data_IF_399698282438
#
_entry.id   IF_399698282438
#
_cell.length_a   1.000
_cell.length_b   1.000
_cell.length_c   1.000
_cell.angle_alpha   90.00
_cell.angle_beta   90.00
_cell.angle_gamma   90.00
#
_symmetry.space_group_name_H-M   'P 1'
#
loop_
_entity.id
_entity.type
_entity.pdbx_description
1 polymer ?
#
# COMPACT_ATOMS: atom_id res chain seq x y z
N UNK A 1 -28.33 2.06 19.70
CA UNK A 1 -26.99 1.96 19.31
C UNK A 1 -26.51 2.54 18.65
N UNK A 2 -27.46 3.51 17.57
CA UNK A 2 -26.86 4.77 17.27
C UNK A 2 -26.09 5.72 17.73
N UNK A 3 -26.21 6.12 18.93
CA UNK A 3 -26.33 7.39 19.96
C UNK A 3 -24.49 7.32 19.99
N UNK A 4 -23.82 6.60 19.89
CA UNK A 4 -22.34 6.17 20.51
C UNK A 4 -21.69 6.19 19.17
N UNK A 5 -22.64 5.08 18.23
CA UNK A 5 -21.39 5.03 16.97
C UNK A 5 -21.20 6.53 16.34
N UNK A 6 -22.51 6.67 16.06
CA UNK A 6 -22.38 8.22 14.92
C UNK A 6 -21.16 9.08 15.19
N UNK A 7 -21.33 9.74 16.77
CA UNK A 7 -20.12 10.53 17.04
C UNK A 7 -18.81 10.27 16.94
N UNK A 8 -18.46 8.27 16.87
CA UNK A 8 -17.11 7.94 16.57
C UNK A 8 -16.43 7.97 15.53
N UNK A 9 -17.70 7.94 14.29
CA UNK A 9 -17.07 7.78 12.96
C UNK A 9 -17.93 8.80 12.55
N UNK A 10 -18.09 10.20 12.80
CA UNK A 10 -18.11 11.38 12.29
C UNK A 10 -17.26 11.83 11.70
N UNK A 11 -17.08 12.93 10.23
CA UNK A 11 -16.03 13.40 10.19
C UNK A 11 -15.32 14.25 11.06
N UNK A 12 -14.05 14.39 11.50
CA UNK A 12 -13.28 14.70 12.58
C UNK A 12 -13.38 14.14 14.17
N UNK A 13 -14.15 12.96 13.89
CA UNK A 13 -13.99 12.04 14.97
C UNK A 13 -12.72 11.40 15.05
N UNK A 14 -12.68 10.72 16.22
CA UNK A 14 -11.44 9.89 16.67
C UNK A 14 -11.23 8.90 15.60
N UNK A 15 -12.15 8.31 15.13
CA UNK A 15 -11.93 7.26 14.13
C UNK A 15 -11.73 7.98 12.57
N UNK A 16 -11.52 9.24 12.33
CA UNK A 16 -11.33 10.00 11.26
C UNK A 16 -9.91 9.84 10.80
N UNK A 17 -9.32 9.06 11.19
CA UNK A 17 -7.56 8.86 11.32
C UNK A 17 -7.03 7.66 10.87
N UNK A 18 -6.89 7.36 9.86
CA UNK A 18 -6.77 5.57 9.08
C UNK A 18 -5.80 4.93 10.34
N UNK A 19 -4.79 6.02 10.56
CA UNK A 19 -4.00 5.16 11.80
C UNK A 19 -4.65 4.74 12.92
N UNK A 20 -5.48 5.03 13.54
CA UNK A 20 -6.31 4.84 14.72
C UNK A 20 -7.20 3.99 14.76
N UNK A 21 -7.94 3.96 13.02
CA UNK A 21 -8.58 3.12 13.00
C UNK A 21 -8.48 1.53 13.02
N UNK A 22 -7.30 1.72 12.14
CA UNK A 22 -6.32 0.47 11.84
C UNK A 22 -5.90 -0.55 13.28
N UNK A 23 -5.51 0.62 13.67
CA UNK A 23 -4.80 -0.01 15.23
C UNK A 23 -6.21 -0.86 15.75
N UNK A 24 -7.07 -0.08 16.07
CA UNK A 24 -8.34 -0.17 16.62
C UNK A 24 -9.06 -1.75 15.84
N UNK A 25 -8.95 -1.91 14.83
CA UNK A 25 -9.82 -2.98 14.25
C UNK A 25 -8.81 -4.28 14.19
N UNK A 26 -7.19 -4.03 13.88
CA UNK A 26 -6.48 -4.86 14.24
C UNK A 26 -6.26 -5.43 15.95
N UNK A 27 -6.24 -4.46 17.12
CA UNK A 27 -6.73 -4.75 18.15
C UNK A 27 -7.83 -5.65 18.79
N UNK A 28 -8.98 -5.93 17.83
CA UNK A 28 -10.07 -6.44 18.07
C UNK A 28 -10.06 -8.00 17.51
N UNK A 29 -8.41 -8.34 16.77
CA UNK A 29 -8.68 -9.50 16.23
C UNK A 29 -9.83 -9.50 14.92
N UNK A 30 -10.08 -8.68 14.47
CA UNK A 30 -10.72 -8.48 12.76
C UNK A 30 -9.54 -8.07 11.78
N UNK A 31 -8.76 -8.09 11.52
CA UNK A 31 -7.76 -8.24 10.97
C UNK A 31 -6.59 -8.74 10.76
N UNK A 32 -6.21 -9.44 9.68
CA UNK A 32 -4.64 -10.64 9.64
C UNK A 32 -3.59 -9.19 9.82
N UNK A 33 -2.36 -10.02 10.43
CA UNK A 33 -1.48 -9.22 10.44
C UNK A 33 -0.73 -8.73 9.16
N UNK A 34 -0.96 -9.28 8.27
CA UNK A 34 -0.41 -8.87 6.93
C UNK A 34 -1.03 -7.75 6.31
N UNK A 35 -2.35 -7.72 6.55
CA UNK A 35 -3.36 -6.86 5.90
C UNK A 35 -3.27 -5.76 6.61
N UNK A 36 -2.98 -5.46 7.72
CA UNK A 36 -2.63 -4.27 8.46
C UNK A 36 -1.25 -3.94 8.42
N UNK A 37 -0.09 -4.65 8.33
CA UNK A 37 0.93 -4.43 7.74
C UNK A 37 0.58 -3.18 6.77
N UNK A 38 0.36 -4.04 5.25
CA UNK A 38 0.14 -3.51 3.97
C UNK A 38 -0.42 -2.69 4.57
N UNK A 39 -1.61 -2.34 5.38
CA UNK A 39 -2.22 -0.46 5.01
C UNK A 39 -1.45 0.41 5.81
N UNK A 40 -0.84 -0.38 6.59
CA UNK A 40 -0.17 1.13 7.40
C UNK A 40 0.91 1.14 6.55
N UNK A 41 1.52 0.45 5.56
CA UNK A 41 2.47 0.62 5.11
C UNK A 41 2.40 1.96 4.05
N UNK A 42 1.43 1.32 2.91
CA UNK A 42 0.47 2.55 2.19
C UNK A 42 0.53 3.82 2.84
N UNK A 43 0.23 3.94 4.23
CA UNK A 43 -0.36 4.96 4.89
C UNK A 43 1.02 5.94 5.45
N UNK A 44 1.76 5.06 5.62
CA UNK A 44 3.26 5.72 6.17
C UNK A 44 4.00 6.47 4.50
N UNK A 45 4.17 5.61 3.37
CA UNK A 45 4.33 6.46 2.47
C UNK A 45 3.95 7.28 1.58
N UNK A 46 2.31 7.08 1.80
CA UNK A 46 1.70 8.29 1.92
C UNK A 46 1.90 9.74 2.09
N UNK A 47 2.18 9.37 4.21
CA UNK A 47 2.51 10.73 4.77
C UNK A 47 3.90 11.38 4.54
N UNK A 48 4.80 10.42 4.15
CA UNK A 48 6.22 10.64 3.46
C UNK A 48 6.38 11.67 2.21
N UNK A 49 5.60 11.41 1.49
CA UNK A 49 5.54 11.41 0.03
C UNK A 49 4.45 12.96 -0.18
N UNK A 50 3.99 13.27 0.97
CA UNK A 50 2.88 14.72 1.27
C UNK A 50 4.23 15.70 2.05
N UNK A 51 5.36 15.18 2.75
CA UNK A 51 6.15 15.66 3.54
C UNK A 51 7.25 16.24 2.57
N UNK A 52 7.39 15.48 0.97
CA UNK A 52 8.69 15.60 0.41
C UNK A 52 8.33 16.95 -0.50
N UNK A 53 9.11 17.95 -0.51
CA UNK A 53 9.33 19.03 -1.69
C UNK A 53 8.91 18.58 -3.08
N UNK A 54 9.65 17.33 -3.65
CA UNK A 54 9.91 16.31 -4.75
C UNK A 54 9.43 15.09 -4.44
N UNK A 55 7.95 14.81 -5.05
CA UNK A 55 7.71 13.42 -5.34
C UNK A 55 8.56 12.42 -5.83
N UNK A 56 8.86 11.52 -5.52
CA UNK A 56 9.37 10.22 -5.82
C UNK A 56 9.13 9.81 -7.29
N UNK A 57 9.63 9.36 -8.58
CA UNK A 57 8.97 8.64 -9.50
C UNK A 57 8.72 7.40 -8.82
N UNK A 58 8.33 6.60 -10.18
CA UNK A 58 7.74 5.10 -9.88
C UNK A 58 8.93 4.41 -10.25
N UNK A 59 9.99 4.32 -10.79
CA UNK A 59 10.87 3.87 -10.96
C UNK A 59 12.01 4.25 -10.47
N UNK A 60 12.04 5.56 -9.13
CA UNK A 60 13.39 5.90 -8.15
C UNK A 60 13.42 4.10 -7.15
N UNK A 61 14.53 4.36 -6.26
CA UNK A 61 14.90 3.12 -5.55
C UNK A 61 13.99 3.21 -4.07
N UNK A 62 13.41 4.48 -4.23
CA UNK A 62 12.36 4.38 -2.68
C UNK A 62 11.19 3.84 -3.12
N UNK A 63 10.98 3.80 -4.52
CA UNK A 63 9.43 3.34 -4.31
C UNK A 63 9.45 1.71 -4.70
N UNK A 64 10.95 1.28 -4.82
CA UNK A 64 11.32 -0.37 -5.36
C UNK A 64 11.39 -0.82 -3.50
N UNK A 65 12.17 0.24 -3.09
CA UNK A 65 11.86 -0.52 -1.47
C UNK A 65 10.67 -0.47 -0.98
N UNK A 66 9.52 0.03 -1.11
CA UNK A 66 8.06 0.36 -0.68
C UNK A 66 7.10 -0.59 -1.48
N UNK A 67 7.30 -0.84 -2.33
CA UNK A 67 6.96 -2.24 -2.87
C UNK A 67 7.52 -3.54 -3.15
N UNK A 68 8.54 -3.63 -2.87
CA UNK A 68 9.37 -4.37 -1.96
C UNK A 68 9.10 -4.87 -0.39
N UNK A 69 8.66 -4.22 -0.14
CA UNK A 69 7.84 -4.60 1.47
C UNK A 69 6.45 -4.83 1.83
N UNK A 70 5.30 -4.63 0.64
CA UNK A 70 4.21 -4.98 0.16
C UNK A 70 3.92 -6.76 0.34
N UNK A 71 3.30 -7.05 1.08
CA UNK A 71 3.01 -8.49 1.37
C UNK A 71 1.78 -9.04 0.16
N UNK A 72 1.15 -8.01 -0.29
CA UNK A 72 0.20 -8.05 -1.33
C UNK A 72 1.41 -8.34 -3.23
N UNK A 73 2.05 -7.78 -2.69
CA UNK A 73 3.24 -7.50 -4.07
C UNK A 73 4.26 -8.91 -4.01
N UNK A 74 4.59 -9.13 -2.96
CA UNK A 74 5.80 -9.83 -2.27
C UNK A 74 5.22 -11.48 -2.78
N UNK A 75 3.53 -11.49 -1.95
CA UNK A 75 3.43 -13.06 -2.45
C UNK A 75 3.01 -13.85 -3.65
N UNK A 76 2.57 -12.71 -4.63
CA UNK A 76 2.40 -12.89 -5.77
C UNK A 76 3.48 -13.16 -6.44
N UNK A 77 4.05 -14.50 -6.31
CA UNK A 77 5.64 -14.61 -7.01
C UNK A 77 5.49 -14.03 -8.36
N UNK A 78 5.02 -14.88 -9.17
CA UNK A 78 4.65 -14.13 -10.98
C UNK A 78 4.88 -12.56 -11.08
N UNK A 79 4.11 -12.05 -10.42
CA UNK A 79 3.88 -10.68 -10.34
C UNK A 79 5.54 -9.95 -10.09
N UNK A 80 5.71 -10.40 -8.46
CA UNK A 80 7.19 -10.01 -7.75
C UNK A 80 8.23 -10.22 -8.87
N UNK A 81 8.47 -11.72 -9.71
CA UNK A 81 9.56 -11.71 -9.49
C UNK A 81 9.74 -11.52 -11.37
N UNK A 82 8.98 -10.81 -11.98
CA UNK A 82 8.43 -10.05 -13.16
C UNK A 82 9.20 -8.75 -12.93
N UNK A 83 8.35 -8.02 -11.41
CA UNK A 83 9.24 -6.88 -11.13
C UNK A 83 11.43 -6.57 -11.00
N UNK A 84 11.14 -7.71 -10.21
CA UNK A 84 12.97 -8.16 -10.10
C UNK A 84 13.44 -8.08 -11.13
N UNK A 85 12.99 -8.98 -12.01
CA UNK A 85 13.86 -9.43 -13.22
C UNK A 85 13.63 -8.18 -14.25
N UNK A 86 12.68 -6.91 -14.40
CA UNK A 86 12.88 -5.42 -14.63
C UNK A 86 13.89 -4.62 -14.32
N UNK A 87 13.56 -4.53 -12.97
CA UNK A 87 14.36 -3.52 -11.70
C UNK A 87 15.82 -3.70 -12.31
N UNK A 88 16.37 -4.84 -11.68
CA UNK A 88 17.63 -5.33 -12.50
C UNK A 88 18.37 -5.69 -13.75
N UNK A 89 17.48 -5.25 -14.86
CA UNK A 89 17.55 -5.62 -16.30
C UNK A 89 18.32 -4.52 -17.03
N UNK A 90 19.50 -4.72 -17.44
CA UNK A 90 20.08 -4.04 -18.62
C UNK A 90 19.19 -2.65 -19.36
N UNK A 91 19.51 -1.38 -19.10
CA UNK A 91 18.57 -0.32 -20.05
C UNK A 91 18.42 -0.55 -21.17
N UNK A 92 19.24 -1.37 -21.76
CA UNK A 92 18.92 -1.65 -23.31
C UNK A 92 17.63 -3.31 -23.33
N UNK A 93 17.59 -3.86 -22.70
CA UNK A 93 16.62 -4.47 -22.34
C UNK A 93 15.12 -4.43 -22.50
N UNK A 94 14.99 -2.85 -20.96
CA UNK A 94 13.71 -2.70 -20.47
C UNK A 94 13.82 -0.93 -20.62
N UNK A 95 12.44 -0.21 -21.35
CA UNK A 95 12.25 0.80 -20.98
C UNK A 95 12.20 0.97 -19.38
N UNK A 96 12.37 2.48 -19.11
CA UNK A 96 11.58 2.91 -17.72
C UNK A 96 10.24 3.06 -18.04
N UNK A 97 9.83 3.60 -18.99
CA UNK A 97 8.68 3.40 -18.96
C UNK A 97 7.88 2.12 -18.87
N UNK A 98 8.20 1.14 -19.05
CA UNK A 98 7.72 -0.35 -19.02
C UNK A 98 7.77 -0.63 -17.56
N UNK A 99 8.94 0.03 -16.84
CA UNK A 99 9.18 -0.79 -14.98
C UNK A 99 8.15 -0.12 -14.77
N UNK A 100 7.85 1.36 -14.78
CA UNK A 100 6.61 2.36 -14.31
C UNK A 100 5.86 1.32 -14.69
N UNK A 101 5.14 0.93 -15.67
CA UNK A 101 3.79 0.59 -16.04
C UNK A 101 3.41 -0.33 -15.00
N UNK A 102 4.34 -1.42 -15.11
CA UNK A 102 4.41 -2.62 -14.29
C UNK A 102 4.44 -2.41 -12.26
N UNK A 103 5.11 -1.27 -12.02
CA UNK A 103 5.00 -0.81 -10.85
C UNK A 103 3.55 -0.25 -10.71
N UNK A 104 3.14 0.47 -11.41
CA UNK A 104 1.30 1.33 -11.13
C UNK A 104 0.57 -0.23 -11.12
N UNK A 105 0.42 -0.89 -12.01
CA UNK A 105 -0.32 -2.49 -12.43
C UNK A 105 0.13 -3.02 -10.47
N UNK A 106 1.28 -3.05 -10.28
CA UNK A 106 1.45 -3.86 -8.93
C UNK A 106 0.43 -3.18 -7.53
N UNK A 107 0.65 -2.23 -7.86
CA UNK A 107 0.27 -1.22 -6.73
C UNK A 107 -1.48 -1.07 -6.86
N UNK A 108 -1.80 -1.40 -7.69
CA UNK A 108 -3.45 -1.52 -8.40
C UNK A 108 -3.65 -2.16 -7.98
N UNK A 109 -2.94 -3.69 -7.66
CA UNK A 109 -3.08 -4.82 -7.82
C UNK A 109 -3.41 -5.39 -6.24
N UNK A 110 -2.28 -4.38 -5.25
CA UNK A 110 -2.13 -4.62 -4.42
C UNK A 110 -3.25 -3.66 -3.27
N UNK A 111 -3.81 -2.86 -3.57
CA UNK A 111 -4.64 -2.15 -3.47
C UNK A 111 -6.06 -2.60 -3.40
N UNK A 112 -6.50 -3.61 -5.04
CA UNK A 112 -7.51 -3.84 -5.27
C UNK A 112 -7.39 -5.27 -4.09
N UNK A 113 -6.67 -5.74 -3.73
CA UNK A 113 -6.73 -7.09 -3.50
C UNK A 113 -7.01 -6.86 -1.30
N UNK A 114 -6.31 -5.19 -0.83
CA UNK A 114 -6.47 -5.00 0.32
C UNK A 114 -8.11 -4.72 0.17
N UNK A 115 -8.74 -3.96 -0.63
CA UNK A 115 -10.15 -3.57 -0.42
C UNK A 115 -10.64 -4.99 -0.43
N UNK A 116 -10.87 -5.85 -1.26
CA UNK A 116 -11.45 -7.23 -1.37
C UNK A 116 -11.19 -7.54 0.45
N UNK A 117 -10.21 -8.13 0.89
CA UNK A 117 -10.41 -8.14 2.10
C UNK A 117 -10.75 -8.01 3.06
N UNK A 118 -10.91 -6.69 3.02
CA UNK A 118 -12.12 -5.18 3.79
C UNK A 118 -13.39 -5.25 3.25
N UNK A 119 -13.58 -5.64 2.70
CA UNK A 119 -15.28 -6.03 2.21
C UNK A 119 -15.78 -7.55 2.04
N UNK A 120 -15.54 -8.20 3.40
CA UNK A 120 -16.19 -9.78 3.10
C UNK A 120 -17.43 -10.05 2.76
#
# INVERSE_FOLDING_TARGET
MEYAVKPLLAQSGPLDDIDVALRLIYALGKMDKWLYADITHFSQFYQYLHEQDAIPGFADDITWDFISNVNCITRNAPLYGALESMKFADFAAWSEVRFTGMVKTAMALAVTTILKELTP
#
